data_IF_065522608484
#
_entry.id   IF_065522608484
#
_cell.length_a   1.000
_cell.length_b   1.000
_cell.length_c   1.000
_cell.angle_alpha   90.00
_cell.angle_beta   90.00
_cell.angle_gamma   90.00
#
_symmetry.space_group_name_H-M   'P 1'
#
loop_
_entity.id
_entity.type
_entity.pdbx_description
1 polymer ?
#
# COMPACT_ATOMS: atom_id res chain seq x y z
N UNK A 1 -9.15 -10.87 14.61
CA UNK A 1 -9.08 -10.41 15.87
C UNK A 1 -10.18 -10.19 16.33
N UNK A 2 -10.80 -8.69 15.77
CA UNK A 2 -12.03 -7.96 16.29
C UNK A 2 -13.91 -8.99 16.14
N UNK A 3 -13.42 -10.18 15.43
CA UNK A 3 -14.29 -11.02 15.43
C UNK A 3 -14.58 -12.25 16.14
N UNK A 4 -13.25 -12.89 16.34
CA UNK A 4 -13.22 -13.98 17.27
C UNK A 4 -12.18 -13.82 18.38
N UNK A 5 -11.09 -13.04 18.49
CA UNK A 5 -10.19 -12.89 19.25
C UNK A 5 -9.28 -13.72 19.08
N UNK A 6 -8.70 -14.33 17.89
CA UNK A 6 -7.36 -14.95 17.21
C UNK A 6 -6.88 -13.75 16.58
N UNK A 7 -5.62 -14.33 17.03
CA UNK A 7 -3.98 -13.67 16.77
C UNK A 7 -2.90 -14.41 16.14
N UNK A 8 -2.15 -13.86 15.66
CA UNK A 8 -0.65 -14.88 14.92
C UNK A 8 0.35 -14.03 15.98
N UNK A 9 1.51 -14.72 15.49
CA UNK A 9 2.54 -13.75 16.30
C UNK A 9 3.01 -13.33 15.42
N UNK A 10 3.21 -13.63 14.05
CA UNK A 10 3.63 -12.37 13.49
C UNK A 10 2.84 -10.92 13.06
N UNK A 11 1.43 -11.25 13.56
CA UNK A 11 0.47 -10.05 13.82
C UNK A 11 0.72 -9.14 14.75
N UNK A 12 1.08 -9.88 16.12
CA UNK A 12 1.63 -8.95 17.20
C UNK A 12 2.82 -8.50 17.02
N UNK A 13 3.80 -9.21 16.67
CA UNK A 13 5.25 -8.77 16.32
C UNK A 13 5.08 -7.06 15.49
N UNK A 14 3.89 -7.07 14.80
CA UNK A 14 4.04 -5.70 13.81
C UNK A 14 2.82 -4.62 14.29
N UNK A 15 2.59 -4.82 15.49
CA UNK A 15 1.72 -3.88 15.94
C UNK A 15 0.55 -4.23 17.05
N UNK A 16 0.11 -5.77 16.37
CA UNK A 16 -1.35 -6.30 16.52
C UNK A 16 -1.04 -6.22 18.16
N UNK A 17 -0.57 -6.43 19.21
CA UNK A 17 -0.59 -5.75 20.57
C UNK A 17 -0.99 -4.36 20.90
N UNK A 18 -0.77 -3.64 20.22
CA UNK A 18 -1.01 -1.84 20.55
C UNK A 18 -2.43 -2.20 19.93
N UNK A 19 -2.88 -2.67 18.94
CA UNK A 19 -3.71 -2.63 18.54
C UNK A 19 -5.14 -2.99 19.39
N UNK A 20 -4.70 -4.22 20.47
CA UNK A 20 -5.38 -4.95 21.25
C UNK A 20 -5.59 -3.61 22.12
N UNK A 21 -4.75 -3.08 22.67
CA UNK A 21 -4.46 -2.37 24.06
C UNK A 21 -5.56 -1.27 23.36
N UNK A 22 -5.47 -0.77 21.90
CA UNK A 22 -6.13 0.86 22.50
C UNK A 22 -7.60 0.29 22.09
N UNK A 23 -7.80 -0.93 22.03
CA UNK A 23 -9.19 -1.64 21.87
C UNK A 23 -10.05 -1.87 23.33
N UNK A 24 -9.11 -1.64 24.09
CA UNK A 24 -9.45 -2.21 25.82
C UNK A 24 -10.43 -1.34 26.44
N UNK A 25 -10.66 0.32 25.91
CA UNK A 25 -11.50 0.86 26.65
C UNK A 25 -12.44 0.47 26.12
N UNK A 26 -12.72 0.09 24.80
CA UNK A 26 -14.00 0.76 23.65
C UNK A 26 -15.12 -0.47 23.46
N UNK A 27 -16.65 -0.24 23.95
CA UNK A 27 -17.20 -1.38 24.13
C UNK A 27 -17.72 -1.97 22.74
N UNK A 28 -18.36 -3.23 22.74
CA UNK A 28 -18.74 -4.26 22.14
C UNK A 28 -19.19 -3.55 20.71
N UNK A 29 -20.17 -2.98 21.11
CA UNK A 29 -20.84 -1.95 19.67
C UNK A 29 -19.85 -1.07 18.74
N UNK A 30 -19.05 -0.44 19.32
CA UNK A 30 -17.87 0.09 18.90
C UNK A 30 -16.83 -0.30 18.18
N UNK A 31 -16.13 -1.84 18.87
CA UNK A 31 -15.92 -3.03 18.15
C UNK A 31 -16.51 -3.17 16.79
N UNK A 32 -17.89 -3.64 16.80
CA UNK A 32 -18.30 -4.22 15.57
C UNK A 32 -18.40 -3.22 14.77
N UNK A 33 -18.81 -1.86 14.87
CA UNK A 33 -18.92 -0.66 13.66
C UNK A 33 -17.56 -0.94 13.06
N UNK A 34 -16.59 -1.34 14.29
CA UNK A 34 -15.01 -1.08 13.29
C UNK A 34 -14.95 -1.98 12.21
N UNK A 35 -15.33 -3.13 13.17
CA UNK A 35 -15.58 -4.51 12.40
C UNK A 35 -15.86 -4.36 11.07
N UNK A 36 -17.30 -4.48 10.94
CA UNK A 36 -18.21 -3.97 9.53
C UNK A 36 -17.82 -2.58 8.87
N UNK A 37 -16.75 -2.02 9.02
CA UNK A 37 -16.30 -0.86 8.15
C UNK A 37 -14.96 -1.26 7.65
N UNK A 38 -14.46 -2.45 8.17
CA UNK A 38 -13.03 -3.32 8.09
C UNK A 38 -13.53 -4.04 6.63
N UNK A 39 -14.77 -4.58 7.28
CA UNK A 39 -15.52 -5.55 6.01
C UNK A 39 -15.71 -4.95 4.95
N UNK A 40 -16.37 -3.79 4.77
CA UNK A 40 -16.49 -3.15 3.82
C UNK A 40 -15.22 -2.60 2.84
N UNK A 41 -14.25 -2.60 3.24
CA UNK A 41 -12.93 -1.95 2.04
C UNK A 41 -13.25 -3.06 1.47
N UNK A 42 -12.83 -2.44 0.16
CA UNK A 42 -12.39 -3.03 -0.92
C UNK A 42 -10.62 -3.74 -0.75
N UNK A 43 -10.59 -4.87 -1.60
CA UNK A 43 -9.11 -5.26 -1.84
C UNK A 43 -8.62 -4.30 -3.11
N UNK A 44 -9.49 -3.78 -4.26
CA UNK A 44 -8.68 -2.80 -4.78
C UNK A 44 -9.78 -1.93 -5.54
N UNK A 45 -9.36 -0.93 -6.38
CA UNK A 45 -10.70 0.03 -6.71
C UNK A 45 -9.74 0.62 -7.78
N UNK A 46 -11.07 0.59 -9.10
CA UNK A 46 -10.72 0.83 -10.46
C UNK A 46 -11.70 2.11 -10.46
N UNK A 47 -11.71 3.33 -10.98
CA UNK A 47 -12.03 4.36 -11.27
C UNK A 47 -12.82 4.34 -12.61
N UNK A 48 -13.49 5.45 -12.93
CA UNK A 48 -14.31 5.89 -14.16
C UNK A 48 -12.87 6.07 -15.21
N UNK A 49 -11.38 6.56 -14.95
CA UNK A 49 -10.52 7.30 -15.89
C UNK A 49 -9.77 5.65 -16.46
N UNK A 50 -10.27 4.25 -15.76
CA UNK A 50 -9.56 3.43 -15.55
C UNK A 50 -8.02 3.09 -14.99
N UNK A 51 -8.06 3.85 -13.60
CA UNK A 51 -7.33 3.67 -12.90
C UNK A 51 -7.27 2.86 -11.55
N UNK A 52 -6.08 2.29 -11.13
CA UNK A 52 -6.05 1.25 -10.41
C UNK A 52 -5.78 1.47 -9.24
N UNK A 53 -6.09 1.27 -7.65
CA UNK A 53 -5.88 1.58 -6.89
C UNK A 53 -5.79 0.31 -6.07
N UNK A 54 -4.68 -0.30 -5.38
CA UNK A 54 -4.42 -1.03 -5.09
C UNK A 54 -3.27 -1.10 -3.82
N UNK A 55 -3.52 -1.56 -2.51
CA UNK A 55 -2.42 -1.63 -1.70
C UNK A 55 -0.50 -2.28 -2.20
N UNK A 56 -0.66 -3.36 -2.71
CA UNK A 56 0.56 -4.06 -3.29
C UNK A 56 0.62 -3.86 -4.81
N UNK A 57 -0.03 -5.28 -5.22
CA UNK A 57 -0.32 -5.00 -6.55
C UNK A 57 -1.01 -6.82 -6.84
N UNK A 58 -0.83 -7.12 -8.11
CA UNK A 58 -1.37 -8.32 -8.98
C UNK A 58 -0.77 -9.00 -9.47
N UNK A 59 -0.34 -10.51 -9.67
CA UNK A 59 0.49 -10.94 -10.92
C UNK A 59 -0.82 -11.44 -12.01
N UNK A 60 -1.42 -11.66 -12.07
CA UNK A 60 -2.51 -12.20 -12.98
C UNK A 60 -2.43 -10.96 -14.51
N UNK A 61 -2.37 -11.40 -15.78
CA UNK A 61 -1.91 -10.64 -16.76
C UNK A 61 -3.26 -10.37 -17.59
N UNK A 62 -4.47 -10.80 -17.09
CA UNK A 62 -5.68 -10.60 -17.21
C UNK A 62 -6.55 -9.39 -15.70
N UNK A 63 -5.75 -8.75 -14.98
CA UNK A 63 -5.72 -7.73 -14.09
C UNK A 63 -6.46 -8.83 -12.72
N UNK A 64 -6.48 -8.06 -11.55
CA UNK A 64 -6.75 -8.02 -10.52
C UNK A 64 -8.27 -8.76 -10.05
N UNK A 65 -9.17 -8.90 -11.09
CA UNK A 65 -10.06 -9.78 -10.91
C UNK A 65 -9.72 -11.02 -11.53
N UNK A 66 -9.15 -11.20 -11.68
CA UNK A 66 -8.55 -12.76 -12.28
C UNK A 66 -7.21 -12.70 -11.33
N UNK A 67 -6.92 -12.20 -9.84
CA UNK A 67 -5.74 -12.87 -9.12
C UNK A 67 -6.02 -14.17 -8.68
N UNK A 68 -5.32 -15.16 -8.80
CA UNK A 68 -5.68 -16.39 -7.87
C UNK A 68 -4.77 -16.50 -6.86
N UNK A 69 -4.30 -16.03 -6.51
CA UNK A 69 -3.93 -15.53 -4.84
C UNK A 69 -4.10 -14.24 -4.48
N UNK A 70 -5.25 -14.03 -4.07
CA UNK A 70 -5.63 -12.44 -3.52
C UNK A 70 -4.90 -12.28 -2.28
N UNK A 71 -3.71 -12.78 -2.02
CA UNK A 71 -2.30 -12.42 -0.83
C UNK A 71 -1.79 -11.64 -1.76
N UNK A 72 -1.49 -11.73 -2.78
CA UNK A 72 -1.09 -10.91 -3.50
C UNK A 72 -1.48 -8.87 -3.77
N UNK A 73 -2.66 -9.07 -3.71
CA UNK A 73 -3.20 -7.36 -3.43
C UNK A 73 -2.71 -6.69 -2.01
N UNK A 74 -2.11 -7.71 -1.01
CA UNK A 74 -1.51 -7.19 -0.27
C UNK A 74 0.37 -7.18 0.14
N UNK A 75 0.69 -8.20 -0.68
CA UNK A 75 1.85 -8.63 -0.59
C UNK A 75 2.90 -8.68 -1.85
N UNK A 76 2.34 -8.37 -3.10
CA UNK A 76 3.51 -8.68 -3.81
C UNK A 76 4.00 -7.33 -4.28
N UNK A 77 4.96 -7.80 -4.89
CA UNK A 77 6.14 -6.49 -4.90
C UNK A 77 6.71 -6.50 -6.18
N UNK A 78 6.18 -7.97 -7.05
CA UNK A 78 6.80 -7.35 -8.50
C UNK A 78 6.00 -6.65 -9.48
N UNK A 79 4.74 -6.43 -9.18
CA UNK A 79 4.32 -5.44 -10.14
C UNK A 79 4.71 -3.93 -10.14
N UNK A 80 5.98 -3.71 -8.51
CA UNK A 80 6.02 -2.44 -8.79
C UNK A 80 7.84 -2.46 -9.21
N UNK A 81 9.02 -3.76 -8.98
CA UNK A 81 9.56 -4.47 -9.29
C UNK A 81 10.13 -4.21 -11.11
N UNK A 82 8.57 -4.42 -11.52
CA UNK A 82 8.33 -5.00 -13.25
C UNK A 82 8.51 -3.59 -13.38
N UNK A 83 7.32 -2.38 -12.92
CA UNK A 83 7.79 -1.63 -13.38
C UNK A 83 9.43 -0.64 -13.29
N UNK A 84 10.10 -1.05 -12.23
CA UNK A 84 10.92 -0.22 -11.70
C UNK A 84 12.37 -0.69 -13.08
N UNK A 85 11.69 -2.03 -13.70
CA UNK A 85 13.04 -2.85 -14.27
C UNK A 85 13.07 -2.53 -15.92
N UNK A 86 11.73 -1.99 -16.14
CA UNK A 86 10.67 -0.87 -17.71
C UNK A 86 11.98 -0.46 -17.89
N UNK A 87 13.38 -0.12 -19.23
CA UNK A 87 13.38 0.66 -19.76
C UNK A 87 12.54 1.56 -20.35
N UNK A 88 12.94 3.28 -20.06
CA UNK A 88 12.52 4.22 -20.18
C UNK A 88 11.56 4.40 -21.90
N UNK A 89 12.70 4.22 -22.49
CA UNK A 89 12.53 4.22 -23.77
C UNK A 89 10.93 3.16 -24.29
N UNK A 90 10.65 2.03 -24.12
CA UNK A 90 9.74 1.47 -24.36
C UNK A 90 8.63 1.69 -23.91
N UNK A 91 8.28 2.10 -25.07
CA UNK A 91 6.27 2.80 -25.35
C UNK A 91 5.44 1.53 -25.17
N UNK A 92 4.30 1.56 -24.45
CA UNK A 92 3.18 0.76 -24.18
C UNK A 92 2.77 -0.05 -24.74
N UNK A 93 2.88 0.06 -26.56
CA UNK A 93 2.02 -0.30 -27.33
C UNK A 93 3.25 -1.54 -28.21
N UNK A 94 4.40 -1.49 -27.08
CA UNK A 94 5.88 -2.39 -27.44
C UNK A 94 5.14 -3.54 -27.27
N UNK A 95 5.79 -4.58 -27.80
CA UNK A 95 5.12 -6.33 -27.40
C UNK A 95 6.31 -6.62 -25.76
N UNK A 96 7.51 -5.74 -25.82
CA UNK A 96 7.74 -5.94 -24.66
C UNK A 96 7.54 -5.19 -23.25
N UNK A 97 6.63 -4.46 -23.29
CA UNK A 97 5.83 -3.59 -22.67
C UNK A 97 4.66 -4.75 -22.09
N UNK A 98 4.95 -5.17 -20.25
CA UNK A 98 4.38 -5.65 -20.02
C UNK A 98 2.93 -5.62 -20.15
N UNK A 99 2.16 -6.81 -19.81
CA UNK A 99 0.98 -7.09 -20.45
C UNK A 99 -0.19 -6.33 -19.65
N UNK A 100 0.78 -6.96 -17.86
CA UNK A 100 -0.71 -6.55 -16.68
C UNK A 100 -0.24 -4.46 -16.29
N UNK A 101 0.58 -4.04 -16.72
CA UNK A 101 0.37 -2.60 -16.47
C UNK A 101 -0.24 -1.82 -17.78
N UNK A 102 -0.40 -2.39 -18.83
CA UNK A 102 -0.94 -2.14 -19.72
C UNK A 102 -2.82 -2.04 -19.60
N UNK A 103 -2.99 -3.00 -19.01
CA UNK A 103 -4.53 -3.31 -18.43
C UNK A 103 -5.14 -1.70 -18.12
N UNK A 104 -4.32 -0.99 -17.10
CA UNK A 104 -5.05 0.27 -16.65
C UNK A 104 -3.95 1.62 -17.08
N UNK A 105 -4.67 2.37 -17.09
CA UNK A 105 -4.16 3.99 -17.57
C UNK A 105 -3.11 4.81 -16.44
N UNK A 106 -3.43 4.41 -15.03
CA UNK A 106 -2.36 4.30 -14.52
C UNK A 106 -2.61 3.92 -13.59
N UNK A 107 -1.84 3.34 -12.37
CA UNK A 107 -1.63 1.69 -11.38
C UNK A 107 -1.34 2.58 -9.69
N UNK A 108 -1.96 3.15 -9.15
CA UNK A 108 -1.75 3.66 -7.50
C UNK A 108 -1.43 2.33 -6.74
N UNK A 109 0.29 2.09 -5.91
CA UNK A 109 0.57 1.34 -4.86
C UNK A 109 1.11 2.05 -3.76
N UNK A 110 1.24 1.13 -2.55
CA UNK A 110 1.86 1.71 -1.93
C UNK A 110 3.05 0.39 -1.69
N UNK A 111 3.03 -0.45 -0.13
CA UNK A 111 3.22 -1.58 0.60
C UNK A 111 4.86 -1.59 0.64
N UNK A 112 5.37 -0.96 -0.74
CA UNK A 112 6.99 -1.16 -0.65
C UNK A 112 7.55 0.31 -0.79
N UNK A 113 8.00 0.73 0.77
CA UNK A 113 8.40 2.12 0.72
C UNK A 113 9.48 2.76 0.20
N UNK A 114 9.02 3.90 -0.79
CA UNK A 114 10.19 4.39 -1.27
C UNK A 114 11.13 4.73 -0.67
N UNK A 115 11.56 4.98 0.26
CA UNK A 115 12.38 4.65 1.24
C UNK A 115 13.55 3.68 1.17
N UNK A 116 12.62 3.04 0.42
CA UNK A 116 13.86 1.50 0.42
C UNK A 116 14.91 1.83 -0.95
N UNK A 117 14.59 2.73 -2.00
CA UNK A 117 15.33 3.71 -3.15
C UNK A 117 15.94 4.72 -2.24
N UNK A 118 17.30 4.25 -2.31
CA UNK A 118 18.36 5.57 -2.02
C UNK A 118 17.93 6.35 -0.91
N UNK A 119 16.90 6.40 0.13
CA UNK A 119 16.09 7.26 0.73
C UNK A 119 15.22 8.10 0.10
N UNK A 120 14.85 7.66 -0.79
CA UNK A 120 13.98 8.65 -1.27
C UNK A 120 12.63 8.72 -0.58
N UNK A 121 11.88 9.71 -0.32
CA UNK A 121 11.08 9.75 0.58
C UNK A 121 9.53 10.76 0.36
N UNK A 122 9.73 10.53 -1.18
CA UNK A 122 8.69 11.06 -1.77
C UNK A 122 8.00 10.27 -2.13
N UNK A 123 6.69 10.22 -3.63
CA UNK A 123 5.65 9.67 -4.64
C UNK A 123 6.64 9.75 -5.55
N UNK A 124 7.19 7.80 -6.05
CA UNK A 124 8.01 7.32 -7.41
C UNK A 124 7.18 7.33 -8.27
N UNK A 125 7.37 7.24 -9.70
CA UNK A 125 6.50 7.69 -10.60
C UNK A 125 7.96 6.25 -11.68
N UNK A 126 7.00 5.22 -12.02
CA UNK A 126 8.01 4.32 -12.97
C UNK A 126 7.28 4.04 -13.97
N UNK A 127 7.00 4.12 -15.51
CA UNK A 127 5.85 3.45 -16.35
C UNK A 127 4.55 3.73 -16.47
N UNK A 128 3.68 3.22 -15.75
CA UNK A 128 2.51 3.86 -15.77
C UNK A 128 1.80 3.62 -14.23
N UNK A 129 2.86 3.26 -13.27
CA UNK A 129 3.40 3.00 -12.13
C UNK A 129 3.53 4.23 -10.61
N UNK A 130 2.55 4.82 -9.88
CA UNK A 130 3.00 5.21 -8.90
C UNK A 130 3.14 4.89 -7.83
N UNK A 131 4.17 4.72 -6.79
CA UNK A 131 3.81 4.11 -5.46
C UNK A 131 3.96 5.47 -4.50
N UNK A 132 3.35 5.58 -3.73
CA UNK A 132 2.69 6.33 -2.58
C UNK A 132 3.10 5.93 -1.28
N UNK A 133 3.55 4.75 -1.32
CA UNK A 133 4.15 4.69 0.49
C UNK A 133 5.38 5.19 0.65
N UNK A 134 5.48 6.39 0.96
CA UNK A 134 6.81 7.48 1.37
C UNK A 134 7.45 7.26 3.20
N UNK A 135 6.80 5.70 3.42
CA UNK A 135 7.64 4.94 4.75
C UNK A 135 7.41 5.33 6.56
N UNK A 136 5.85 5.87 6.05
CA UNK A 136 4.94 6.87 7.23
C UNK A 136 4.95 5.55 8.50
N UNK A 137 5.11 4.13 8.26
CA UNK A 137 5.43 3.14 9.08
C UNK A 137 6.79 3.10 9.87
N UNK A 138 7.64 3.44 9.09
CA UNK A 138 9.02 3.87 9.54
C UNK A 138 9.78 5.28 10.09
N UNK A 139 10.83 5.86 9.26
CA UNK A 139 11.38 6.84 9.49
C UNK A 139 10.73 7.83 8.63
N UNK A 140 9.59 7.47 7.87
CA UNK A 140 9.02 8.15 6.24
C UNK A 140 7.88 9.19 6.80
N UNK A 141 7.37 9.35 5.38
CA UNK A 141 5.90 10.41 5.78
C UNK A 141 4.75 10.20 5.11
N UNK A 142 3.61 10.76 5.37
CA UNK A 142 2.27 10.06 5.19
C UNK A 142 2.06 11.12 3.87
N UNK A 143 2.00 10.74 2.66
CA UNK A 143 2.06 11.09 1.49
C UNK A 143 -0.03 11.15 0.86
N UNK A 144 -0.17 12.18 0.41
CA UNK A 144 -0.87 12.52 -0.50
C UNK A 144 -0.90 12.86 -2.15
N UNK A 145 -1.18 12.00 -2.81
CA UNK A 145 -1.16 12.65 -4.06
C UNK A 145 -2.55 12.92 -5.32
N UNK A 146 -2.30 14.03 -5.49
CA UNK A 146 -3.51 14.87 -6.24
C UNK A 146 -3.49 14.31 -7.84
N UNK A 147 -4.42 13.06 -8.07
CA UNK A 147 -4.33 12.52 -9.28
C UNK A 147 -4.38 13.32 -10.51
N UNK A 148 -4.92 14.57 -10.80
CA UNK A 148 -4.92 14.94 -12.32
C UNK A 148 -3.91 16.43 -12.19
N UNK A 149 -2.97 16.90 -11.61
CA UNK A 149 -1.95 17.63 -11.46
C UNK A 149 -0.38 16.45 -11.17
N UNK A 150 -0.37 15.54 -10.57
CA UNK A 150 0.57 15.06 -9.78
C UNK A 150 1.42 15.61 -9.15
N UNK A 151 0.34 16.58 -8.34
CA UNK A 151 1.28 17.25 -7.05
C UNK A 151 0.40 16.73 -5.96
N UNK A 152 1.79 16.67 -4.99
CA UNK A 152 1.85 16.15 -3.99
C UNK A 152 2.44 16.58 -2.44
N UNK A 153 1.76 16.37 -1.42
CA UNK A 153 1.42 16.88 -0.25
C UNK A 153 1.84 15.73 0.95
N UNK A 154 2.56 16.12 1.43
CA UNK A 154 3.21 15.41 2.62
C UNK A 154 3.16 15.88 4.04
N UNK A 155 3.05 15.34 5.24
CA UNK A 155 3.45 15.27 6.74
C UNK A 155 4.56 15.63 7.03
N UNK A 156 5.32 16.09 8.22
CA UNK A 156 6.81 15.79 8.43
C UNK A 156 6.68 14.29 9.25
N UNK A 157 8.01 13.89 9.54
CA UNK A 157 8.18 12.19 9.56
C UNK A 157 7.18 11.68 10.83
N UNK A 158 7.12 10.83 10.58
CA UNK A 158 5.43 10.40 11.48
C UNK A 158 6.19 10.22 12.83
N UNK A 159 7.52 9.59 12.90
CA UNK A 159 7.74 9.18 14.23
C UNK A 159 8.14 10.59 15.41
N UNK A 160 8.24 12.12 14.25
CA UNK A 160 8.08 13.02 14.97
C UNK A 160 7.09 13.43 15.55
N UNK A 161 6.08 13.15 15.75
CA UNK A 161 4.92 13.10 16.37
C UNK A 161 4.13 12.02 17.85
N UNK A 162 5.64 11.16 17.35
CA UNK A 162 5.66 9.96 18.75
C UNK A 162 7.17 9.50 18.94
N UNK A 163 7.17 10.67 19.61
CA UNK A 163 9.15 10.44 19.92
C UNK A 163 8.93 9.54 21.29
N UNK A 164 8.29 9.41 21.69
CA UNK A 164 8.82 8.12 23.28
C UNK A 164 7.85 6.76 22.17
N UNK A 165 7.56 6.88 20.96
CA UNK A 165 7.25 5.23 20.43
C UNK A 165 8.08 4.92 19.05
N UNK A 166 8.56 3.77 19.73
CA UNK A 166 9.63 2.93 18.45
C UNK A 166 9.01 2.65 17.37
N UNK A 167 8.47 2.17 17.58
CA UNK A 167 7.01 1.54 16.46
C UNK A 167 7.69 0.36 15.67
N UNK A 168 8.16 0.64 14.16
CA UNK A 168 8.32 -0.67 13.34
C UNK A 168 9.64 -0.36 13.59
N UNK A 169 10.48 0.42 13.87
CA UNK A 169 11.91 1.11 13.99
C UNK A 169 13.19 0.30 14.72
N UNK A 170 12.49 -0.36 16.10
CA UNK A 170 13.10 -1.14 16.81
C UNK A 170 14.43 -1.88 16.62
N UNK A 171 14.40 -2.35 15.52
CA UNK A 171 15.75 -2.57 14.83
C UNK A 171 16.21 -2.30 13.67
N UNK A 172 16.27 -0.85 13.54
CA UNK A 172 16.90 -0.35 12.34
C UNK A 172 18.19 0.59 13.08
#
# INVERSE_FOLDING_TARGET
WLKNGWTSEIWLANGGQETIDSYQSYSEEVKQSHFDFLNSMEEYYVDEHNNLFIHAGFTSRKGPQNEHYTSNYRWDRTLWETALSIDPSIQTYSAYYPERLKLFKEIFIGHTPTTNYNSIDFPMHRANVWNVDTGAAFKGKISCLQLDTKSYYQSKPVFEYYPEEEGRNKNQ
#
